data_IF_762916065022
#
_entry.id   IF_762916065022
#
_cell.length_a   1.000
_cell.length_b   1.000
_cell.length_c   1.000
_cell.angle_alpha   90.00
_cell.angle_beta   90.00
_cell.angle_gamma   90.00
#
_symmetry.space_group_name_H-M   'P 1'
#
loop_
_entity.id
_entity.type
_entity.pdbx_description
1 polymer ?
#
# COMPACT_ATOMS: atom_id res chain seq x y z
N UNK A 1 53.41 -24.73 -21.99
CA UNK A 1 52.65 -23.89 -21.01
C UNK A 1 51.98 -24.51 -19.77
N UNK A 2 51.60 -23.58 -18.88
CA UNK A 2 52.79 -24.21 -17.44
C UNK A 2 51.13 -24.50 -16.46
N UNK A 3 50.61 -25.19 -15.85
CA UNK A 3 49.99 -25.39 -15.03
C UNK A 3 49.79 -24.28 -13.78
N UNK A 4 50.26 -23.65 -14.01
CA UNK A 4 49.84 -22.28 -12.78
C UNK A 4 49.77 -20.91 -13.75
N UNK A 5 49.16 -20.99 -15.48
CA UNK A 5 49.06 -20.09 -16.13
C UNK A 5 47.18 -20.56 -16.38
N UNK A 6 46.60 -21.56 -16.18
CA UNK A 6 45.34 -22.09 -16.18
C UNK A 6 44.63 -21.69 -14.16
N UNK A 7 45.75 -21.51 -13.89
CA UNK A 7 45.16 -21.63 -12.45
C UNK A 7 44.88 -20.14 -11.88
N UNK A 8 45.56 -19.70 -12.49
CA UNK A 8 45.73 -17.81 -12.34
C UNK A 8 44.28 -17.72 -13.47
N UNK A 9 44.16 -17.98 -14.31
CA UNK A 9 43.07 -17.73 -15.59
C UNK A 9 41.98 -18.14 -14.68
N UNK A 10 41.66 -19.14 -13.87
CA UNK A 10 40.53 -19.85 -13.53
C UNK A 10 40.16 -18.91 -11.72
N UNK A 11 41.16 -18.52 -11.16
CA UNK A 11 40.80 -17.14 -10.42
C UNK A 11 40.27 -15.90 -11.17
N UNK A 12 40.62 -15.47 -11.72
CA UNK A 12 40.61 -14.36 -12.45
C UNK A 12 39.19 -14.37 -12.99
N UNK A 13 38.43 -15.80 -13.83
CA UNK A 13 37.06 -15.56 -14.18
C UNK A 13 36.01 -15.96 -13.28
N UNK A 14 36.93 -16.60 -11.88
CA UNK A 14 35.66 -16.89 -10.73
C UNK A 14 35.58 -15.16 -10.33
N UNK A 15 36.67 -14.64 -10.09
CA UNK A 15 36.61 -13.14 -9.27
C UNK A 15 35.93 -11.92 -10.33
N UNK A 16 36.37 -12.27 -11.54
CA UNK A 16 35.42 -11.64 -12.46
C UNK A 16 33.61 -12.01 -12.53
N UNK A 17 33.43 -12.97 -12.72
CA UNK A 17 32.45 -13.84 -11.99
C UNK A 17 31.58 -13.36 -10.94
N UNK A 18 32.21 -13.37 -10.05
CA UNK A 18 31.62 -12.61 -8.74
C UNK A 18 31.20 -11.48 -8.96
N UNK A 19 32.21 -10.62 -9.11
CA UNK A 19 32.44 -8.76 -8.80
C UNK A 19 30.72 -8.67 -10.09
N UNK A 20 30.34 -9.30 -11.31
CA UNK A 20 29.90 -9.19 -12.12
C UNK A 20 28.44 -9.55 -11.67
N UNK A 21 28.54 -10.79 -10.96
CA UNK A 21 27.32 -10.99 -10.20
C UNK A 21 26.75 -10.33 -9.16
N UNK A 22 27.43 -9.93 -8.31
CA UNK A 22 27.30 -8.51 -7.40
C UNK A 22 26.86 -7.53 -7.65
N UNK A 23 27.24 -6.91 -8.95
CA UNK A 23 26.88 -5.42 -9.58
C UNK A 23 25.52 -6.03 -10.31
N UNK A 24 25.19 -6.55 -10.87
CA UNK A 24 23.98 -6.82 -11.25
C UNK A 24 22.65 -7.40 -10.18
N UNK A 25 23.23 -8.18 -9.09
CA UNK A 25 22.50 -8.07 -7.63
C UNK A 25 21.85 -6.59 -7.36
N UNK A 26 23.16 -6.32 -6.95
CA UNK A 26 22.92 -4.57 -6.66
C UNK A 26 21.89 -3.60 -6.88
N UNK A 27 22.35 -4.08 -8.66
CA UNK A 27 20.80 -2.94 -9.43
C UNK A 27 19.59 -3.67 -9.39
N UNK A 28 19.52 -5.22 -9.17
CA UNK A 28 17.81 -5.56 -9.12
C UNK A 28 17.54 -5.06 -8.10
N UNK A 29 18.28 -5.51 -6.94
CA UNK A 29 17.72 -4.86 -5.33
C UNK A 29 17.30 -3.38 -5.26
N UNK A 30 18.35 -2.27 -5.81
CA UNK A 30 17.87 -1.41 -6.13
C UNK A 30 16.19 -0.94 -6.66
N UNK A 31 16.72 -1.42 -7.85
CA UNK A 31 14.94 -1.35 -8.54
C UNK A 31 14.08 -1.62 -8.05
N UNK A 32 13.86 -2.87 -7.52
CA UNK A 32 13.26 -3.41 -6.50
C UNK A 32 12.58 -2.84 -5.02
N UNK A 33 13.73 -1.87 -4.35
CA UNK A 33 13.90 -0.91 -3.72
C UNK A 33 12.74 -0.01 -4.04
N UNK A 34 13.66 0.73 -4.80
CA UNK A 34 12.89 1.87 -5.52
C UNK A 34 11.53 1.85 -5.56
N UNK A 35 10.80 0.78 -6.14
CA UNK A 35 9.55 0.47 -6.48
C UNK A 35 8.50 -0.08 -5.38
N UNK A 36 9.42 -0.95 -4.30
CA UNK A 36 8.40 -0.87 -3.15
C UNK A 36 8.37 0.50 -2.38
N UNK A 37 8.78 1.33 -2.26
CA UNK A 37 9.25 2.42 -1.82
C UNK A 37 8.31 3.34 -2.12
N UNK A 38 8.31 3.55 -3.40
CA UNK A 38 7.72 4.33 -4.40
C UNK A 38 5.87 3.79 -4.32
N UNK A 39 5.45 2.91 -4.25
CA UNK A 39 4.28 2.27 -3.58
C UNK A 39 3.76 2.25 -2.26
N UNK A 40 4.55 2.17 -1.11
CA UNK A 40 4.30 2.50 0.11
C UNK A 40 4.12 3.94 0.27
N UNK A 41 4.85 5.05 -0.19
CA UNK A 41 4.64 6.59 -0.23
C UNK A 41 3.40 6.98 -1.12
N UNK A 42 2.73 6.55 -2.01
CA UNK A 42 1.48 6.76 -2.74
C UNK A 42 0.45 6.36 -1.63
N UNK A 43 0.79 4.95 -1.51
CA UNK A 43 -0.50 4.09 -0.48
C UNK A 43 -0.57 4.74 1.23
N UNK A 44 0.77 5.61 1.54
CA UNK A 44 0.36 6.21 2.67
C UNK A 44 -0.20 7.55 2.55
N UNK A 45 0.29 8.11 1.52
CA UNK A 45 -0.60 9.52 1.09
C UNK A 45 -2.39 9.37 0.81
N UNK A 46 -2.03 8.55 0.25
CA UNK A 46 -3.82 8.06 -0.12
C UNK A 46 -4.13 8.04 1.64
N UNK A 47 -3.86 6.80 2.39
CA UNK A 47 -4.62 6.79 3.53
C UNK A 47 -4.84 7.68 4.37
N UNK A 48 -3.67 8.80 4.27
CA UNK A 48 -4.17 10.27 4.60
C UNK A 48 -4.48 11.07 4.56
N UNK A 49 -5.19 11.35 3.22
CA UNK A 49 -6.04 12.27 2.55
C UNK A 49 -7.18 11.29 2.36
N UNK A 50 -7.28 10.18 2.87
CA UNK A 50 -8.79 9.48 3.34
C UNK A 50 -9.03 9.87 4.66
N UNK A 51 -8.31 9.83 5.67
CA UNK A 51 -8.56 10.20 6.86
C UNK A 51 -8.67 11.48 7.37
N UNK A 52 -8.49 12.68 6.60
CA UNK A 52 -8.58 14.05 6.64
C UNK A 52 -9.72 14.12 5.92
N UNK A 53 -10.33 13.35 4.84
CA UNK A 53 -11.21 13.88 4.30
C UNK A 53 -12.76 12.93 5.04
N UNK A 54 -12.46 11.83 6.38
CA UNK A 54 -13.59 11.51 7.04
C UNK A 54 -13.46 12.52 8.23
N UNK A 55 -12.55 12.73 8.56
CA UNK A 55 -12.82 13.66 10.10
C UNK A 55 -13.51 14.85 9.50
N UNK A 56 -13.04 15.60 8.06
CA UNK A 56 -13.66 16.45 7.58
C UNK A 56 -15.37 16.43 7.44
N UNK A 57 -16.08 15.19 7.47
CA UNK A 57 -16.95 14.94 7.33
C UNK A 57 -17.57 15.04 8.56
N UNK A 58 -16.69 14.08 10.13
CA UNK A 58 -17.75 14.48 11.40
C UNK A 58 -17.60 15.25 11.91
N UNK A 59 -16.78 16.68 11.02
CA UNK A 59 -17.45 17.52 11.80
C UNK A 59 -18.10 18.76 11.08
N UNK A 60 -18.17 18.66 9.56
CA UNK A 60 -18.78 19.10 9.26
C UNK A 60 -20.54 18.32 8.73
N UNK A 61 -21.09 17.67 8.66
CA UNK A 61 -22.27 16.74 9.24
C UNK A 61 -22.85 17.42 9.79
N UNK A 62 -22.20 16.93 11.11
CA UNK A 62 -23.41 17.26 12.94
C UNK A 62 -23.24 19.02 12.27
N UNK A 63 -22.22 19.73 12.38
CA UNK A 63 -22.56 21.12 12.23
C UNK A 63 -23.54 21.70 11.14
N UNK A 64 -23.96 21.12 10.21
CA UNK A 64 -25.04 20.95 9.23
C UNK A 64 -26.20 20.86 9.48
N UNK A 65 -26.34 20.14 10.72
CA UNK A 65 -27.52 19.47 11.17
C UNK A 65 -27.85 19.89 12.51
N UNK A 66 -26.95 21.11 12.85
CA UNK A 66 -27.18 21.48 14.17
C UNK A 66 -27.31 23.18 14.36
N UNK A 67 -27.23 23.44 12.89
CA UNK A 67 -27.07 24.89 12.20
C UNK A 67 -28.35 25.40 12.07
N UNK A 68 -28.63 26.44 12.56
CA UNK A 68 -30.09 27.26 12.44
C UNK A 68 -30.26 28.14 11.13
N UNK A 69 -28.76 28.59 11.13
CA UNK A 69 -29.12 29.56 9.81
C UNK A 69 -29.38 29.18 8.19
N UNK A 70 -30.04 29.30 7.15
CA UNK A 70 -30.29 28.47 6.34
C UNK A 70 -29.14 29.19 5.18
N UNK A 71 -28.85 30.21 5.55
CA UNK A 71 -27.22 30.76 4.24
C UNK A 71 -26.14 29.70 4.87
N UNK A 72 -26.03 29.83 6.35
CA UNK A 72 -24.54 29.14 6.64
C UNK A 72 -24.52 27.50 6.60
N UNK A 73 -25.85 26.84 6.77
CA UNK A 73 -25.84 25.34 6.34
C UNK A 73 -25.83 25.45 4.89
N UNK A 74 -26.17 26.06 4.00
CA UNK A 74 -26.01 25.85 2.71
C UNK A 74 -24.27 25.95 2.59
N UNK A 75 -23.46 26.80 3.30
CA UNK A 75 -21.73 27.21 2.69
C UNK A 75 -21.79 25.77 3.63
N UNK A 76 -21.96 25.06 4.40
CA UNK A 76 -21.33 24.02 4.99
C UNK A 76 -21.71 23.00 3.70
N UNK A 77 -22.94 22.77 3.40
CA UNK A 77 -23.55 21.60 2.32
C UNK A 77 -22.55 21.78 1.23
N UNK A 78 -22.00 23.35 0.62
CA UNK A 78 -21.46 23.52 -0.11
C UNK A 78 -19.72 22.66 -0.20
N UNK A 79 -19.65 22.91 1.02
CA UNK A 79 -18.59 22.54 1.89
C UNK A 79 -18.18 20.69 1.83
N UNK A 80 -19.08 20.14 2.36
CA UNK A 80 -19.67 18.45 2.25
C UNK A 80 -19.66 18.30 0.73
N UNK A 81 -20.08 18.81 -0.45
CA UNK A 81 -20.37 18.24 -1.41
C UNK A 81 -18.80 18.40 -2.29
N UNK A 82 -18.14 19.73 -2.13
CA UNK A 82 -16.65 19.45 -2.18
C UNK A 82 -15.79 18.29 -2.24
N UNK A 83 -16.39 17.54 -0.58
CA UNK A 83 -15.51 16.05 -0.46
C UNK A 83 -16.06 15.10 -1.14
N UNK A 84 -17.54 14.77 -1.35
CA UNK A 84 -18.21 14.03 -1.66
C UNK A 84 -17.92 13.90 -3.51
N UNK A 85 -18.03 12.20 -3.92
CA UNK A 85 -17.82 11.99 -5.52
C UNK A 85 -19.10 12.40 -6.24
N UNK A 86 -19.27 13.08 -6.99
CA UNK A 86 -20.33 13.91 -8.00
C UNK A 86 -20.63 12.43 -8.36
N UNK A 87 -20.27 11.34 -8.78
CA UNK A 87 -20.21 10.17 -9.37
C UNK A 87 -21.29 8.99 -8.62
N UNK A 88 -20.48 8.91 -7.27
CA UNK A 88 -20.93 7.78 -5.95
C UNK A 88 -22.05 8.19 -5.03
N UNK A 89 -22.02 9.73 -4.93
CA UNK A 89 -22.44 10.27 -3.63
C UNK A 89 -23.58 11.75 -3.74
N UNK A 90 -24.49 11.04 -4.42
CA UNK A 90 -25.39 11.83 -5.20
C UNK A 90 -26.67 11.66 -4.30
N UNK A 91 -26.63 10.15 -3.91
CA UNK A 91 -28.08 10.51 -2.99
C UNK A 91 -27.87 11.06 -1.48
N UNK A 92 -26.17 11.26 -0.98
CA UNK A 92 -25.95 11.84 0.62
C UNK A 92 -26.20 13.78 0.21
N UNK A 93 -25.99 14.02 -1.26
CA UNK A 93 -26.20 15.25 -1.38
C UNK A 93 -27.59 15.62 -1.46
N UNK A 94 -28.59 14.79 -2.18
CA UNK A 94 -29.77 14.86 -2.23
C UNK A 94 -31.03 14.63 -0.69
N UNK A 95 -29.63 13.96 0.15
CA UNK A 95 -30.63 13.62 1.11
C UNK A 95 -30.25 15.42 2.14
N UNK A 96 -28.77 15.28 2.27
CA UNK A 96 -28.48 16.99 2.98
C UNK A 96 -29.66 18.02 2.45
N UNK A 97 -30.31 18.36 0.90
CA UNK A 97 -30.95 18.95 0.18
C UNK A 97 -32.45 18.52 0.89
N UNK A 98 -32.77 17.80 0.88
CA UNK A 98 -33.81 17.40 1.59
C UNK A 98 -34.10 17.91 3.49
N UNK A 99 -33.10 17.72 3.94
CA UNK A 99 -33.02 18.26 4.85
C UNK A 99 -32.70 19.98 5.43
N UNK A 100 -32.09 20.73 4.78
CA UNK A 100 -32.79 21.54 4.15
C UNK A 100 -33.30 23.08 4.16
N UNK A 101 -34.46 21.64 2.76
CA UNK A 101 -35.21 22.51 2.40
C UNK A 101 -36.42 22.33 3.48
N UNK A 102 -36.58 20.79 4.04
CA UNK A 102 -37.15 20.70 5.25
C UNK A 102 -36.59 19.78 6.65
N UNK A 103 -36.72 20.68 7.84
CA UNK A 103 -36.06 20.40 8.75
C UNK A 103 -36.89 19.34 9.87
N UNK A 104 -37.12 17.84 9.12
CA UNK A 104 -37.74 16.81 9.99
C UNK A 104 -36.80 16.32 10.67
N UNK A 105 -37.24 15.65 11.79
CA UNK A 105 -36.53 14.27 12.35
C UNK A 105 -35.91 13.29 11.74
N UNK A 106 -36.81 13.04 10.95
CA UNK A 106 -36.52 12.15 9.44
C UNK A 106 -36.12 12.30 8.46
N UNK A 107 -36.28 13.47 8.35
CA UNK A 107 -34.47 14.16 7.13
C UNK A 107 -33.49 14.07 8.22
N UNK A 108 -33.18 14.36 8.99
CA UNK A 108 -32.13 14.41 10.07
C UNK A 108 -31.20 13.18 10.18
N UNK A 109 -32.18 11.89 10.69
CA UNK A 109 -31.95 10.44 11.04
C UNK A 109 -31.73 9.92 9.52
N UNK A 110 -32.30 10.43 8.11
CA UNK A 110 -31.96 9.97 6.84
C UNK A 110 -30.36 10.49 6.36
N UNK A 111 -29.88 12.10 7.00
CA UNK A 111 -28.75 12.62 6.80
C UNK A 111 -27.74 11.30 7.74
N UNK A 112 -27.91 11.35 9.10
CA UNK A 112 -26.46 10.57 9.86
C UNK A 112 -26.59 9.04 9.26
N UNK A 113 -27.84 8.48 9.63
CA UNK A 113 -27.66 7.31 9.05
C UNK A 113 -26.89 7.11 7.25
N UNK A 114 -26.87 8.09 7.01
CA UNK A 114 -26.18 7.65 5.30
C UNK A 114 -24.83 7.74 5.60
N UNK A 115 -24.51 8.83 6.49
CA UNK A 115 -23.08 9.13 6.41
C UNK A 115 -22.47 8.04 7.08
N UNK A 116 -22.88 7.64 8.46
CA UNK A 116 -22.84 6.54 9.10
C UNK A 116 -22.37 5.33 7.98
N UNK A 117 -23.32 5.01 7.30
CA UNK A 117 -22.92 3.80 6.64
C UNK A 117 -21.93 4.08 5.59
N UNK A 118 -21.47 5.07 4.99
CA UNK A 118 -20.66 5.74 4.12
C UNK A 118 -19.21 5.78 4.55
N UNK A 119 -19.18 6.39 5.94
CA UNK A 119 -18.26 6.39 6.63
C UNK A 119 -17.40 4.81 7.12
N UNK A 120 -18.46 3.79 7.40
CA UNK A 120 -18.41 2.95 8.02
C UNK A 120 -17.77 1.53 6.70
N UNK A 121 -18.02 2.04 5.75
CA UNK A 121 -17.98 1.53 4.27
C UNK A 121 -16.20 1.63 3.95
N UNK A 122 -15.86 3.18 3.78
CA UNK A 122 -14.69 3.48 3.81
C UNK A 122 -13.39 2.92 4.73
N UNK A 123 -13.89 3.03 6.36
CA UNK A 123 -13.50 2.46 7.38
C UNK A 123 -12.91 1.15 6.63
N UNK A 124 -14.13 0.08 6.30
CA UNK A 124 -13.85 -1.06 6.07
C UNK A 124 -13.02 -1.29 4.97
N UNK A 125 -12.83 -0.62 3.74
CA UNK A 125 -12.28 -0.53 2.75
C UNK A 125 -10.85 -0.49 3.32
N UNK A 126 -10.81 0.45 4.13
CA UNK A 126 -9.44 1.21 4.60
C UNK A 126 -8.89 -0.11 5.39
N UNK A 127 -9.20 -1.06 6.36
CA UNK A 127 -8.78 -1.90 6.97
C UNK A 127 -8.55 -3.25 5.59
N UNK A 128 -8.92 -3.44 4.87
CA UNK A 128 -8.69 -4.02 3.76
C UNK A 128 -7.47 -4.25 2.88
N UNK A 129 -7.45 -3.10 2.97
CA UNK A 129 -6.39 -2.05 1.73
C UNK A 129 -4.92 -2.43 2.85
N UNK A 130 -5.26 -2.22 3.83
CA UNK A 130 -3.68 -1.71 4.91
C UNK A 130 -3.55 -3.39 5.36
N UNK A 131 -4.65 -4.56 5.48
CA UNK A 131 -4.05 -5.78 5.33
C UNK A 131 -3.47 -6.44 4.06
N UNK A 132 -3.97 -6.29 3.10
CA UNK A 132 -3.61 -6.91 1.44
C UNK A 132 -2.33 -6.02 1.44
N UNK A 133 -1.75 -5.11 1.82
CA UNK A 133 -0.82 -4.67 1.28
C UNK A 133 1.01 -5.54 2.02
N UNK A 134 0.46 -5.96 3.51
CA UNK A 134 1.55 -6.69 4.18
C UNK A 134 1.67 -8.21 3.45
N UNK A 135 0.49 -8.87 3.41
CA UNK A 135 0.70 -10.39 2.48
C UNK A 135 1.50 -10.18 1.16
N UNK A 136 1.34 -9.33 0.43
CA UNK A 136 1.79 -9.41 -0.57
C UNK A 136 3.50 -9.25 -0.60
N UNK A 137 3.61 -8.04 0.08
CA UNK A 137 5.09 -7.58 0.58
C UNK A 137 6.09 -8.71 1.13
N UNK A 138 5.11 -10.07 2.32
CA UNK A 138 5.82 -10.77 2.94
C UNK A 138 5.66 -11.98 2.09
N UNK A 139 4.79 -12.47 1.37
CA UNK A 139 5.22 -13.56 0.14
C UNK A 139 6.43 -12.78 -0.54
N UNK A 140 6.48 -12.31 -1.13
CA UNK A 140 7.78 -11.89 -2.02
C UNK A 140 9.19 -12.12 -1.54
N UNK A 141 8.94 -11.50 -0.20
CA UNK A 141 10.40 -11.25 0.87
C UNK A 141 10.28 -12.95 1.05
N UNK A 142 9.58 -13.58 1.25
CA UNK A 142 9.42 -15.10 1.42
C UNK A 142 10.53 -15.45 0.11
N UNK A 143 9.75 -15.39 -0.83
CA UNK A 143 10.15 -16.06 -2.45
C UNK A 143 11.56 -15.64 -2.70
N UNK A 144 12.08 -14.24 -2.41
CA UNK A 144 13.12 -13.81 -2.47
C UNK A 144 14.35 -14.49 -1.69
N UNK A 145 14.05 -14.79 0.00
CA UNK A 145 14.61 -15.25 0.65
C UNK A 145 14.73 -17.08 0.49
N UNK A 146 13.75 -17.61 -0.06
CA UNK A 146 13.81 -18.77 -0.58
C UNK A 146 14.45 -19.59 -2.03
N UNK A 147 14.62 -18.45 -2.87
CA UNK A 147 15.39 -18.17 -4.17
C UNK A 147 16.87 -17.97 -3.57
N UNK A 148 17.28 -17.13 -2.57
CA UNK A 148 18.44 -17.13 -1.93
C UNK A 148 18.88 -18.42 -1.54
N UNK A 149 18.48 -18.94 -0.72
CA UNK A 149 18.80 -19.95 0.01
C UNK A 149 19.05 -21.56 -0.79
N UNK A 150 18.06 -21.57 -2.56
CA UNK A 150 18.71 -22.19 -2.97
C UNK A 150 19.54 -22.25 -3.71
N UNK A 151 19.91 -20.88 -3.68
CA UNK A 151 21.33 -20.66 -4.62
C UNK A 151 22.33 -20.66 -4.07
N UNK A 152 22.48 -20.31 -2.56
CA UNK A 152 23.44 -20.89 -1.31
C UNK A 152 23.64 -22.33 -0.70
N UNK A 153 22.57 -22.80 -0.63
CA UNK A 153 22.47 -23.72 0.05
C UNK A 153 22.72 -24.58 -0.81
N UNK A 154 22.67 -25.22 -2.19
CA UNK A 154 22.62 -26.08 -3.14
C UNK A 154 24.76 -26.00 -3.42
N UNK A 155 25.16 -24.85 -3.40
CA UNK A 155 26.42 -24.53 -3.16
C UNK A 155 27.49 -25.39 -1.63
N UNK A 156 26.38 -25.17 -0.54
CA UNK A 156 27.39 -26.13 0.34
C UNK A 156 27.23 -27.22 0.57
N UNK A 157 26.39 -28.12 -0.27
CA UNK A 157 26.00 -29.79 -0.44
C UNK A 157 27.76 -30.48 -1.59
N UNK A 158 27.69 -29.59 -2.62
CA UNK A 158 28.79 -29.92 -3.45
C UNK A 158 30.05 -30.57 -3.04
N UNK A 159 30.68 -29.22 -1.61
CA UNK A 159 32.22 -29.14 -1.28
C UNK A 159 32.66 -30.55 -0.18
N UNK A 160 31.54 -31.11 -0.05
CA UNK A 160 32.52 -32.52 1.20
C UNK A 160 32.26 -34.01 0.49
N UNK A 161 33.09 -34.12 -0.44
CA UNK A 161 33.33 -35.18 -0.78
C UNK A 161 34.87 -35.93 -1.14
N UNK A 162 35.61 -36.00 0.35
CA UNK A 162 36.60 -36.67 0.32
C UNK A 162 36.70 -38.22 -0.50
N UNK A 163 37.06 -38.52 -1.54
CA UNK A 163 37.49 -39.57 -2.51
C UNK A 163 38.74 -40.27 -1.10
N UNK A 164 38.22 -41.08 -0.03
CA UNK A 164 38.90 -42.21 -0.02
C UNK A 164 39.41 -43.54 -0.21
N UNK A 165 40.93 -43.28 -0.46
CA UNK A 165 41.54 -44.43 -2.07
C UNK A 165 41.36 -45.44 -1.22
N UNK A 166 40.99 -46.54 -1.61
CA UNK A 166 41.26 -48.44 -1.76
C UNK A 166 43.12 -48.45 -0.97
N UNK A 167 43.28 -49.25 -0.31
CA UNK A 167 44.47 -49.96 -0.27
C UNK A 167 43.96 -51.38 0.43
#
# INVERSE_FOLDING_TARGET
MTQGDEMFDYWLTVGAAALGGGIVSALIMAAVTMSSTSRNIFQKSVIEQRQVWRDSLRVLVPRLLSDRDRTSQRCIRDSIVLHLNPSKDREAVSLIDAFIAKRSPQNREAVVRHFQMMLKHEWEKSKIEATAGTRGADRKAAQIVDAQLRQFGARSEGAAAPRSRRS
#
